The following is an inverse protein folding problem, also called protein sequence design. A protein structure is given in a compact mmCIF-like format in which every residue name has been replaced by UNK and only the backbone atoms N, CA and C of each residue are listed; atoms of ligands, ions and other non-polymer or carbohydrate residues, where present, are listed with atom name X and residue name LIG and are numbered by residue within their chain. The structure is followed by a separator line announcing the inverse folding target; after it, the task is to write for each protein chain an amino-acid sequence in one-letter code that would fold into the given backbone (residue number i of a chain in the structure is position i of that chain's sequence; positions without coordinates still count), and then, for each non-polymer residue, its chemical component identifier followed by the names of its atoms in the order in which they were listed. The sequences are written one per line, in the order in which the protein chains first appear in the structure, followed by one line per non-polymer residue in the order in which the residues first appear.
data_IF_777513178404
#
_entry.id   IF_777513178404
#
_cell.length_a   1.000
_cell.length_b   1.000
_cell.length_c   1.000
_cell.angle_alpha   90.00
_cell.angle_beta   90.00
_cell.angle_gamma   90.00
#
_symmetry.space_group_name_H-M   'P 1'
#
loop_
_entity.id
_entity.type
_entity.pdbx_description
1 polymer ?
#
# COMPACT_ATOMS: atom_id res chain seq x y z
N UNK A 1 -12.36 27.62 3.79
CA UNK A 1 -11.76 26.93 4.90
C UNK A 1 -10.52 26.10 4.07
N UNK A 2 -9.65 27.00 3.48
CA UNK A 2 -8.47 26.00 2.98
C UNK A 2 -7.16 25.66 4.02
N UNK A 3 -7.16 24.42 4.69
CA UNK A 3 -6.19 24.42 6.15
C UNK A 3 -4.38 24.22 4.64
N UNK A 4 -4.01 23.44 5.49
CA UNK A 4 -2.92 22.42 4.99
C UNK A 4 -2.83 21.29 4.69
N UNK A 5 -2.54 20.49 3.94
CA UNK A 5 -2.39 19.18 4.22
C UNK A 5 -1.38 18.20 4.87
N UNK A 6 -1.70 17.31 5.33
CA UNK A 6 -0.66 16.48 6.18
C UNK A 6 0.16 15.75 5.18
N UNK A 7 1.31 15.33 6.30
CA UNK A 7 2.26 14.32 5.29
C UNK A 7 1.46 13.41 4.73
N UNK A 8 0.42 12.67 4.67
CA UNK A 8 -0.64 11.92 4.42
C UNK A 8 -1.56 12.40 2.86
N UNK A 9 -1.52 13.76 2.86
CA UNK A 9 -2.31 14.67 2.03
C UNK A 9 -3.78 15.25 2.65
N UNK A 10 -4.80 15.21 1.80
CA UNK A 10 -6.13 15.70 2.07
C UNK A 10 -7.22 15.19 1.64
N UNK A 11 -8.29 14.78 1.96
CA UNK A 11 -9.64 14.70 1.13
C UNK A 11 -10.43 15.66 1.82
N UNK A 12 -11.78 15.77 0.61
CA UNK A 12 -12.47 16.90 0.67
C UNK A 12 -13.13 17.03 2.30
N UNK A 13 -12.89 16.03 3.19
CA UNK A 13 -13.28 15.95 4.99
C UNK A 13 -12.31 17.12 5.70
N UNK A 14 -11.04 16.88 4.86
CA UNK A 14 -10.15 17.97 4.99
C UNK A 14 -8.52 17.02 5.08
N UNK A 15 -7.47 17.39 6.12
CA UNK A 15 -6.22 16.81 5.90
C UNK A 15 -6.80 15.07 6.55
N UNK A 16 -5.86 14.22 6.12
CA UNK A 16 -5.58 12.99 6.45
C UNK A 16 -5.39 12.55 7.50
N UNK A 17 -5.68 11.95 9.02
CA UNK A 17 -5.22 11.69 10.03
C UNK A 17 -5.04 10.17 10.00
N UNK A 18 -3.70 9.57 10.15
CA UNK A 18 -3.51 8.32 10.54
C UNK A 18 -4.25 7.83 11.85
N UNK A 19 -3.54 8.67 12.88
CA UNK A 19 -3.57 8.34 14.13
C UNK A 19 -5.81 7.90 14.48
N UNK A 20 -6.44 8.78 13.67
CA UNK A 20 -7.73 8.79 13.87
C UNK A 20 -8.26 7.16 13.13
N UNK A 21 -8.13 7.30 11.91
CA UNK A 21 -8.40 6.43 11.04
C UNK A 21 -7.88 4.56 11.73
N UNK A 22 -6.74 4.96 12.56
CA UNK A 22 -6.40 3.31 13.51
C UNK A 22 -7.05 3.35 13.94
N UNK A 23 -7.09 4.12 14.87
CA UNK A 23 -8.37 4.53 16.26
C UNK A 23 -9.69 3.86 16.03
N UNK A 24 -10.13 4.02 14.86
CA UNK A 24 -11.48 3.91 14.30
C UNK A 24 -11.04 2.14 13.49
N UNK A 25 -10.29 2.04 12.83
CA UNK A 25 -10.09 0.22 12.49
C UNK A 25 -9.78 -0.25 13.98
N UNK A 26 -9.00 0.22 14.77
CA UNK A 26 -9.04 -0.68 16.33
C UNK A 26 -9.68 -0.48 16.83
N UNK A 27 -11.23 -0.04 16.82
CA UNK A 27 -12.07 0.00 17.53
C UNK A 27 -11.98 0.69 18.52
N UNK A 28 -11.28 1.89 19.25
CA UNK A 28 -11.00 2.60 19.74
C UNK A 28 -11.17 4.11 19.36
N UNK A 29 -11.90 4.45 18.28
CA UNK A 29 -12.16 6.00 18.11
C UNK A 29 -13.37 6.10 18.84
N UNK A 30 -13.46 7.69 18.43
CA UNK A 30 -14.67 8.12 18.49
C UNK A 30 -15.97 7.80 17.65
N UNK A 31 -16.84 6.89 17.79
CA UNK A 31 -17.89 6.26 16.77
C UNK A 31 -17.96 4.40 17.02
N UNK A 32 -17.28 4.01 18.10
CA UNK A 32 -16.74 2.76 18.80
C UNK A 32 -17.75 2.58 19.21
N UNK A 33 -19.00 2.94 19.44
CA UNK A 33 -20.66 2.57 19.58
C UNK A 33 -21.52 1.52 18.33
N UNK A 34 -20.97 0.45 18.35
CA UNK A 34 -21.80 -0.64 17.17
C UNK A 34 -20.77 -1.70 16.68
N UNK A 35 -19.70 -2.41 17.21
CA UNK A 35 -19.38 -3.55 17.27
C UNK A 35 -19.52 -4.82 17.39
N UNK A 36 -20.76 -4.77 17.99
CA UNK A 36 -20.98 -5.90 18.91
C UNK A 36 -22.94 -6.45 18.40
N UNK A 37 -22.93 -6.50 17.17
CA UNK A 37 -24.36 -7.08 16.89
C UNK A 37 -24.53 -6.76 15.51
N UNK A 38 -23.56 -8.24 14.95
CA UNK A 38 -24.17 -7.94 13.74
C UNK A 38 -22.81 -8.94 12.65
N UNK A 39 -21.97 -9.81 13.14
CA UNK A 39 -21.25 -10.93 12.67
C UNK A 39 -22.16 -12.28 13.44
N UNK A 40 -23.06 -12.79 12.52
CA UNK A 40 -23.91 -13.95 12.40
C UNK A 40 -24.48 -13.81 11.25
N UNK A 41 -23.97 -14.35 9.92
CA UNK A 41 -24.68 -14.53 8.46
C UNK A 41 -24.86 -13.61 7.63
N UNK A 42 -24.03 -13.95 6.53
CA UNK A 42 -23.97 -13.88 5.31
C UNK A 42 -22.66 -14.61 4.85
N UNK A 43 -21.86 -15.58 4.94
CA UNK A 43 -21.35 -16.78 4.14
C UNK A 43 -22.50 -16.99 2.70
N UNK A 44 -22.46 -16.38 1.55
CA UNK A 44 -22.65 -17.15 0.75
C UNK A 44 -21.59 -17.14 -0.57
N UNK A 45 -21.20 -18.62 -0.71
CA UNK A 45 -21.25 -19.46 -1.66
C UNK A 45 -20.87 -19.26 -2.67
N UNK A 46 -19.92 -18.11 -3.12
CA UNK A 46 -19.76 -17.71 -4.65
C UNK A 46 -17.86 -17.83 -4.78
N UNK A 47 -17.52 -18.15 -4.12
CA UNK A 47 -15.56 -18.28 -3.99
C UNK A 47 -14.72 -19.24 -4.63
N UNK A 48 -15.92 -20.45 -4.18
CA UNK A 48 -15.13 -21.93 -4.13
C UNK A 48 -14.64 -21.80 -6.04
N UNK A 49 -15.13 -21.58 -6.65
CA UNK A 49 -15.48 -21.95 -8.08
C UNK A 49 -14.52 -21.12 -9.03
N UNK A 50 -13.72 -20.18 -8.65
CA UNK A 50 -13.24 -19.03 -9.54
C UNK A 50 -11.44 -19.27 -9.37
N UNK A 51 -11.25 -19.88 -8.18
CA UNK A 51 -9.77 -20.63 -7.91
C UNK A 51 -9.38 -21.81 -8.48
N UNK A 52 -9.93 -22.57 -9.25
CA UNK A 52 -9.79 -23.24 -10.20
C UNK A 52 -9.75 -23.23 -11.84
N UNK A 53 -10.35 -22.21 -12.05
CA UNK A 53 -10.33 -21.70 -13.55
C UNK A 53 -9.41 -21.21 -13.77
N UNK A 54 -8.23 -20.73 -12.88
CA UNK A 54 -7.00 -19.99 -13.58
C UNK A 54 -6.02 -21.48 -13.51
N UNK A 55 -5.96 -22.49 -12.99
CA UNK A 55 -5.14 -23.77 -13.17
C UNK A 55 -5.08 -24.20 -14.31
N UNK A 56 -5.82 -24.30 -15.20
CA UNK A 56 -5.97 -24.64 -16.56
C UNK A 56 -5.66 -23.52 -17.92
N UNK A 57 -4.75 -23.74 -18.10
CA UNK A 57 -4.28 -23.13 -19.60
C UNK A 57 -4.78 -22.33 -20.70
N UNK A 58 -4.43 -21.65 -21.06
CA UNK A 58 -5.09 -21.25 -22.64
C UNK A 58 -4.30 -20.13 -23.61
N UNK A 59 -3.53 -20.68 -24.06
CA UNK A 59 -2.49 -19.83 -24.95
C UNK A 59 -3.61 -19.00 -25.65
N UNK A 60 -2.88 -17.65 -26.12
CA UNK A 60 -3.28 -16.90 -27.26
C UNK A 60 -1.90 -15.55 -27.52
N UNK A 61 -1.43 -15.68 -28.76
CA UNK A 61 -0.42 -14.75 -29.33
C UNK A 61 -0.81 -13.11 -29.13
N UNK A 62 0.13 -12.65 -29.09
CA UNK A 62 1.32 -12.14 -29.86
C UNK A 62 1.24 -10.86 -30.57
N UNK A 63 1.77 -9.84 -30.45
CA UNK A 63 2.02 -9.21 -31.76
C UNK A 63 2.77 -7.89 -30.71
N UNK A 64 3.95 -7.19 -30.88
CA UNK A 64 5.20 -6.08 -30.36
C UNK A 64 5.13 -4.90 -31.30
N UNK A 65 5.80 -3.83 -30.41
CA UNK A 65 6.04 -2.99 -31.35
C UNK A 65 7.18 -2.54 -30.70
N UNK A 66 8.49 -2.13 -30.65
CA UNK A 66 9.36 -1.45 -29.80
C UNK A 66 9.45 0.38 -30.14
N UNK A 67 9.66 1.07 -28.62
CA UNK A 67 10.21 1.94 -29.11
C UNK A 67 10.06 2.90 -27.52
N UNK A 68 10.52 2.87 -26.71
CA UNK A 68 11.80 3.83 -26.75
C UNK A 68 11.95 4.87 -25.92
N UNK A 69 11.20 5.27 -24.87
CA UNK A 69 11.42 6.85 -24.19
C UNK A 69 12.13 6.18 -22.48
N UNK A 70 13.06 7.21 -22.51
CA UNK A 70 13.43 6.60 -20.56
C UNK A 70 13.23 7.34 -19.60
N UNK A 71 12.43 6.93 -18.18
CA UNK A 71 11.87 7.39 -17.30
C UNK A 71 11.68 6.95 -16.21
N UNK A 72 11.36 5.69 -16.09
CA UNK A 72 10.19 4.72 -15.57
C UNK A 72 11.66 3.60 -14.67
N UNK A 73 11.12 4.17 -13.43
CA UNK A 73 11.73 3.46 -12.21
C UNK A 73 11.06 1.80 -12.29
N UNK A 74 12.56 1.02 -12.15
CA UNK A 74 12.72 -0.28 -12.22
C UNK A 74 11.43 -0.90 -12.29
N UNK A 75 11.18 -1.93 -13.74
CA UNK A 75 9.78 -2.15 -13.49
C UNK A 75 8.58 -3.21 -12.93
N UNK A 76 8.31 -2.57 -12.15
CA UNK A 76 6.94 -2.71 -11.28
C UNK A 76 6.09 -3.89 -12.53
N UNK A 77 5.80 -5.41 -12.20
CA UNK A 77 4.53 -5.95 -12.80
C UNK A 77 3.26 -5.08 -12.92
N UNK A 78 2.93 -4.87 -14.07
CA UNK A 78 1.15 -4.42 -13.93
C UNK A 78 0.15 -4.98 -13.48
N UNK A 79 -0.95 -5.23 -12.71
CA UNK A 79 -1.55 -5.36 -12.12
C UNK A 79 -2.62 -5.27 -12.95
N UNK A 80 -3.43 -6.68 -12.90
CA UNK A 80 -4.60 -6.87 -14.08
C UNK A 80 -5.50 -6.10 -12.78
N UNK A 81 -6.68 -5.43 -13.12
CA UNK A 81 -7.77 -4.29 -12.58
C UNK A 81 -8.89 -5.39 -12.51
N UNK A 82 -9.27 -5.18 -11.71
CA UNK A 82 -11.15 -5.64 -11.52
C UNK A 82 -12.11 -4.40 -11.48
N UNK A 83 -13.39 -4.37 -11.96
CA UNK A 83 -14.24 -3.36 -12.86
C UNK A 83 -15.01 -3.09 -11.56
N UNK A 84 -15.23 -1.88 -11.21
CA UNK A 84 -16.20 -1.67 -9.95
C UNK A 84 -17.33 -1.50 -10.33
N UNK A 85 -18.81 -1.47 -10.50
CA UNK A 85 -19.52 -0.53 -10.48
C UNK A 85 -19.46 0.88 -10.55
N UNK A 86 -20.06 1.54 -11.25
CA UNK A 86 -20.20 3.01 -11.43
C UNK A 86 -20.76 3.75 -9.86
N UNK A 87 -20.18 4.21 -9.70
CA UNK A 87 -20.34 4.77 -8.28
C UNK A 87 -19.95 4.39 -6.95
N UNK A 88 -19.81 3.38 -7.13
CA UNK A 88 -18.77 3.13 -5.90
C UNK A 88 -17.91 4.28 -5.45
N UNK A 89 -18.11 4.42 -4.14
CA UNK A 89 -17.12 5.31 -3.33
C UNK A 89 -16.19 4.57 -2.13
N UNK A 90 -14.99 4.61 -2.06
CA UNK A 90 -13.64 4.46 -0.96
C UNK A 90 -14.92 4.09 0.19
N UNK A 91 -15.55 3.19 0.78
CA UNK A 91 -15.73 3.33 1.93
C UNK A 91 -15.49 2.18 3.37
N UNK A 92 -13.74 1.80 2.22
CA UNK A 92 -12.82 0.95 3.27
C UNK A 92 -12.73 1.25 4.20
N UNK A 93 -11.86 2.00 4.71
CA UNK A 93 -11.78 2.57 5.82
C UNK A 93 -12.99 2.69 6.87
N UNK A 94 -14.02 3.01 6.56
CA UNK A 94 -15.48 3.09 7.47
C UNK A 94 -15.99 1.34 7.73
N UNK A 95 -16.12 0.80 6.38
CA UNK A 95 -16.45 -0.75 6.43
C UNK A 95 -15.59 -1.83 7.44
N UNK A 96 -14.54 -1.23 7.45
CA UNK A 96 -13.20 -1.75 8.45
C UNK A 96 -13.27 -1.54 9.58
N UNK A 97 -13.96 -0.29 10.11
CA UNK A 97 -14.03 -0.01 12.06
C UNK A 97 -14.36 -1.26 12.95
N UNK A 98 -13.59 -1.05 13.57
CA UNK A 98 -13.52 -2.16 14.65
C UNK A 98 -12.97 -3.09 14.33
N UNK A 99 -12.86 -3.88 13.07
CA UNK A 99 -12.07 -5.22 12.71
C UNK A 99 -10.69 -5.71 12.96
N UNK A 100 -9.58 -4.21 13.23
CA UNK A 100 -8.88 -4.73 13.95
C UNK A 100 -8.62 -5.00 15.76
N UNK A 101 -9.67 -4.78 16.14
CA UNK A 101 -9.60 -5.10 17.54
C UNK A 101 -9.65 -6.60 18.03
N UNK A 102 -9.83 -7.67 16.66
CA UNK A 102 -9.77 -8.99 17.12
C UNK A 102 -8.82 -9.12 16.09
N UNK A 103 -8.23 -8.66 14.54
CA UNK A 103 -7.34 -9.14 14.22
C UNK A 103 -5.49 -8.34 14.25
N UNK A 104 -5.62 -7.27 15.25
CA UNK A 104 -4.73 -6.10 14.56
C UNK A 104 -4.65 -5.34 13.43
N UNK A 105 -3.76 -4.56 13.07
CA UNK A 105 -3.25 -4.05 12.00
C UNK A 105 -2.94 -5.22 10.90
N UNK A 106 -3.46 -4.99 9.94
CA UNK A 106 -2.42 -5.40 8.87
C UNK A 106 -0.91 -5.98 8.84
N UNK A 107 -0.37 -6.91 8.63
CA UNK A 107 1.17 -7.34 8.87
C UNK A 107 1.75 -7.29 7.11
N UNK A 108 2.77 -7.23 7.42
CA UNK A 108 3.59 -7.66 6.25
C UNK A 108 3.82 -8.90 5.44
N UNK A 109 3.78 -9.41 4.56
CA UNK A 109 4.62 -10.82 4.55
C UNK A 109 6.08 -10.73 5.12
N UNK A 110 6.61 -12.21 5.41
CA UNK A 110 7.41 -12.32 5.79
C UNK A 110 8.80 -12.13 5.47
N UNK A 111 8.62 -11.48 3.64
CA UNK A 111 9.83 -10.86 3.05
C UNK A 111 9.85 -9.39 3.44
N UNK A 112 8.79 -8.34 3.83
CA UNK A 112 8.52 -7.55 3.67
C UNK A 112 7.87 -6.58 2.89
N UNK A 113 7.04 -7.48 2.02
CA UNK A 113 5.88 -7.37 1.20
C UNK A 113 4.90 -6.73 1.62
N UNK A 114 4.37 -5.60 0.93
CA UNK A 114 3.25 -4.89 1.57
C UNK A 114 2.14 -5.62 0.53
N UNK A 115 0.72 -5.79 0.69
CA UNK A 115 -0.18 -6.01 -0.44
C UNK A 115 -1.36 -5.38 0.14
N UNK A 116 -1.88 -4.46 -1.21
CA UNK A 116 -2.73 -3.57 -1.20
C UNK A 116 -3.70 -3.63 -2.10
N UNK A 117 -5.05 -3.21 -2.36
CA UNK A 117 -6.14 -3.06 -3.35
C UNK A 117 -5.81 -1.18 -3.46
N UNK A 118 -5.87 -0.98 -4.93
CA UNK A 118 -6.17 0.46 -5.27
C UNK A 118 -7.09 0.72 -5.67
N UNK A 119 -8.08 1.64 -5.13
CA UNK A 119 -9.09 1.71 -6.02
C UNK A 119 -9.10 3.23 -6.98
N UNK A 120 -8.83 2.87 -7.79
CA UNK A 120 -9.06 3.55 -9.18
C UNK A 120 -10.03 4.48 -9.33
N UNK A 121 -10.69 6.16 -8.90
CA UNK A 121 -11.79 6.39 -9.32
C UNK A 121 -12.15 6.83 -10.90
N UNK A 122 -11.25 7.84 -10.96
CA UNK A 122 -10.94 8.06 -12.22
C UNK A 122 -9.79 7.94 -13.01
N UNK A 123 -9.71 9.25 -14.12
CA UNK A 123 -8.47 9.21 -14.68
C UNK A 123 -7.06 9.65 -14.18
N UNK A 124 -7.49 10.71 -13.42
CA UNK A 124 -6.42 11.60 -12.47
C UNK A 124 -5.71 9.97 -11.42
N UNK A 125 -6.38 9.59 -11.19
CA UNK A 125 -5.67 8.57 -10.45
C UNK A 125 -4.80 7.50 -10.39
N UNK A 126 -4.80 7.42 -11.97
CA UNK A 126 -3.89 6.30 -12.76
C UNK A 126 -2.27 6.04 -12.40
N UNK A 127 -1.86 5.12 -12.45
CA UNK A 127 -0.69 4.93 -12.32
C UNK A 127 0.70 5.68 -13.60
N UNK A 128 1.68 5.26 -13.14
CA UNK A 128 2.49 4.78 -12.33
C UNK A 128 2.52 5.34 -10.62
N UNK A 129 2.18 4.36 -9.73
CA UNK A 129 2.67 5.25 -8.47
C UNK A 129 3.80 5.04 -7.86
N UNK A 130 4.30 6.27 -7.08
CA UNK A 130 5.68 6.19 -6.80
C UNK A 130 5.12 5.86 -4.87
N UNK A 131 6.13 5.17 -4.39
CA UNK A 131 5.57 4.69 -2.97
C UNK A 131 6.71 5.38 -1.72
N UNK A 132 6.50 5.60 -0.82
CA UNK A 132 7.34 5.55 0.21
C UNK A 132 6.80 5.16 1.56
N UNK A 133 7.68 5.09 2.66
CA UNK A 133 7.15 4.55 4.11
C UNK A 133 7.54 5.64 5.11
N UNK A 134 7.19 5.54 5.95
CA UNK A 134 7.15 5.83 7.59
C UNK A 134 7.74 5.04 8.50
N UNK A 135 8.73 5.12 9.30
CA UNK A 135 8.51 3.99 9.75
C UNK A 135 8.33 4.62 11.91
N UNK A 136 8.62 5.67 11.79
CA UNK A 136 8.34 6.34 13.14
C UNK A 136 7.50 7.10 13.12
N UNK A 137 6.82 8.37 12.49
CA UNK A 137 6.43 9.17 12.99
C UNK A 137 4.53 8.62 13.18
N UNK A 138 4.45 7.84 12.27
CA UNK A 138 2.74 7.50 12.26
C UNK A 138 1.97 7.71 11.18
N UNK A 139 2.73 8.57 9.94
CA UNK A 139 2.54 9.61 9.26
C UNK A 139 2.11 10.96 9.50
N UNK A 140 2.83 11.22 10.92
CA UNK A 140 3.06 12.69 11.14
C UNK A 140 3.70 13.61 9.92
N UNK A 141 5.18 13.10 10.43
CA UNK A 141 5.96 13.94 10.02
C UNK A 141 6.47 13.65 8.23
N UNK A 142 6.79 14.72 7.24
CA UNK A 142 7.40 14.34 6.25
C UNK A 142 8.27 13.77 5.67
N UNK A 143 9.36 14.36 6.64
CA UNK A 143 10.48 13.93 6.43
C UNK A 143 10.90 12.61 7.00
N UNK A 144 9.96 11.77 7.72
CA UNK A 144 9.89 10.25 8.05
C UNK A 144 9.75 9.33 6.95
N UNK A 145 9.43 9.85 5.76
CA UNK A 145 9.16 9.09 4.65
C UNK A 145 10.41 8.60 4.15
N UNK A 146 10.90 7.30 3.81
CA UNK A 146 11.72 7.28 2.75
C UNK A 146 10.96 6.22 1.49
N UNK A 147 12.00 6.37 0.21
CA UNK A 147 11.42 6.01 -0.95
C UNK A 147 11.07 3.88 -0.37
N UNK A 148 9.63 3.90 -1.73
CA UNK A 148 9.79 2.10 -1.37
C UNK A 148 9.62 1.68 -2.67
N UNK A 149 10.22 0.64 -3.09
CA UNK A 149 9.64 0.27 -4.28
C UNK A 149 8.22 -0.59 -4.32
N UNK A 150 7.80 0.35 -5.50
CA UNK A 150 6.61 -0.56 -6.07
C UNK A 150 6.84 -1.48 -6.90
N UNK A 151 6.41 -2.80 -6.28
CA UNK A 151 6.56 -4.69 -7.20
C UNK A 151 5.75 -4.98 -7.92
N UNK A 152 4.32 -4.49 -7.99
CA UNK A 152 2.78 -4.86 -8.54
C UNK A 152 2.24 -3.34 -8.87
N UNK A 153 2.18 -2.85 -9.92
CA UNK A 153 1.45 -1.42 -9.57
C UNK A 153 0.65 -1.19 -11.06
N UNK A 154 -0.38 -0.11 -10.52
CA UNK A 154 -1.20 -0.08 -11.72
C UNK A 154 -1.02 0.29 -13.41
N UNK A 155 -1.56 -0.43 -14.01
CA UNK A 155 -0.58 -0.20 -15.21
C UNK A 155 -1.00 1.64 -15.76
N UNK A 156 0.09 2.18 -15.92
CA UNK A 156 -0.30 3.58 -16.64
C UNK A 156 -0.30 3.52 -18.33
N UNK A 157 -1.21 3.33 -18.80
CA UNK A 157 -1.36 3.50 -20.26
C UNK A 157 -0.73 5.05 -20.84
N UNK A 158 0.61 4.91 -21.56
CA UNK A 158 0.91 5.57 -22.24
C UNK A 158 0.36 7.59 -22.26
N UNK A 159 1.68 8.50 -21.58
CA UNK A 159 1.75 9.67 -20.95
C UNK A 159 0.94 10.45 -20.46
N UNK A 160 0.59 10.33 -19.27
CA UNK A 160 -0.04 11.23 -18.18
C UNK A 160 -1.15 10.27 -17.66
N UNK A 161 -1.06 9.28 -17.56
CA UNK A 161 -2.11 8.55 -16.48
C UNK A 161 -3.49 8.18 -17.06
N UNK A 162 -3.75 8.26 -18.26
CA UNK A 162 -4.64 7.89 -18.94
C UNK A 162 -5.45 6.34 -19.06
N UNK A 163 -6.15 5.92 -18.32
CA UNK A 163 -6.90 4.92 -18.82
C UNK A 163 -7.79 4.93 -19.05
N UNK A 164 -8.59 4.18 -19.69
CA UNK A 164 -10.26 4.40 -20.53
C UNK A 164 -11.33 4.45 -18.95
N UNK A 165 -11.66 5.79 -18.77
CA UNK A 165 -12.61 6.26 -17.74
C UNK A 165 -13.57 5.19 -17.25
N UNK A 166 -12.73 4.27 -15.99
CA UNK A 166 -13.20 3.15 -15.29
C UNK A 166 -12.74 3.61 -13.68
N UNK A 167 -14.26 3.18 -12.85
CA UNK A 167 -13.93 2.96 -11.27
C UNK A 167 -13.17 1.13 -11.30
N UNK A 168 -12.39 1.25 -11.09
CA UNK A 168 -11.25 -0.36 -10.61
C UNK A 168 -10.47 -0.33 -9.83
N UNK A 169 -10.17 -1.92 -9.08
CA UNK A 169 -9.22 -1.98 -7.87
C UNK A 169 -8.54 -2.67 -8.91
N UNK A 170 -7.29 -2.14 -8.26
CA UNK A 170 -6.05 -2.67 -8.85
C UNK A 170 -4.87 -3.22 -7.39
N UNK A 171 -4.99 -4.73 -7.56
CA UNK A 171 -3.47 -5.40 -6.54
C UNK A 171 -2.45 -4.48 -7.05
N UNK A 172 -1.75 -3.71 -5.85
CA UNK A 172 -0.70 -3.05 -6.29
C UNK A 172 0.35 -3.94 -4.62
N UNK A 173 1.88 -4.12 -4.56
CA UNK A 173 2.77 -4.38 -3.95
C UNK A 173 3.73 -3.22 -3.69
N UNK A 174 4.60 -3.04 -2.66
CA UNK A 174 4.92 -2.68 -2.12
C UNK A 174 6.20 -2.63 -1.29
N UNK A 175 7.48 -3.12 -1.83
CA UNK A 175 8.06 -3.78 -0.90
C UNK A 175 8.91 -2.66 -0.19
N UNK A 176 9.26 -3.55 1.44
CA UNK A 176 9.82 -2.42 2.03
C UNK A 176 11.37 -2.43 1.77
N UNK A 177 12.10 -1.31 2.31
CA UNK A 177 13.47 -0.68 2.35
C UNK A 177 14.61 -2.15 3.19
N UNK A 178 15.32 -2.20 2.64
CA UNK A 178 16.23 -3.43 3.34
C UNK A 178 16.54 -2.43 4.51
N UNK A 179 16.54 -3.22 5.76
CA UNK A 179 16.72 -2.67 6.91
C UNK A 179 15.73 -1.65 7.52
N UNK A 180 15.22 -1.33 6.93
CA UNK A 180 13.99 -0.61 7.73
C UNK A 180 13.17 -1.53 8.49
N UNK A 181 12.88 -1.12 10.08
CA UNK A 181 12.10 -1.12 10.99
C UNK A 181 10.69 -0.69 11.19
N UNK A 182 9.33 -1.04 11.61
CA UNK A 182 8.48 -0.15 12.02
C UNK A 182 8.86 0.27 13.58
N UNK A 183 8.23 1.07 13.78
CA UNK A 183 9.00 1.67 15.72
C UNK A 183 7.70 3.13 15.48
N UNK A 184 6.90 3.55 14.94
CA UNK A 184 5.88 4.00 14.78
C UNK A 184 4.53 3.88 16.01
N UNK A 185 4.05 4.80 16.61
CA UNK A 185 2.77 4.60 17.32
C UNK A 185 1.66 5.66 16.49
N UNK A 186 0.22 4.89 16.58
CA UNK A 186 -0.70 5.87 16.05
C UNK A 186 -1.66 5.31 16.38
N UNK A 187 -3.03 5.76 16.56
CA UNK A 187 -4.11 5.27 17.21
C UNK A 187 -4.02 4.19 17.65
N UNK A 188 -3.16 4.47 18.85
CA UNK A 188 -3.45 3.17 20.27
C UNK A 188 -2.11 2.23 19.73
N UNK A 189 -2.04 1.39 18.24
CA UNK A 189 -1.22 0.72 18.07
C UNK A 189 0.41 0.98 17.94
N UNK A 190 1.37 -0.14 18.58
CA UNK A 190 2.23 -0.18 18.01
C UNK A 190 2.92 -0.82 17.11
N UNK A 191 4.38 -0.72 16.80
CA UNK A 191 5.30 -1.39 15.68
C UNK A 191 4.57 -1.03 14.43
N UNK A 192 4.01 0.40 14.22
CA UNK A 192 3.25 0.80 13.17
C UNK A 192 4.58 1.86 11.95
N UNK A 193 4.10 0.94 10.52
CA UNK A 193 4.70 1.81 9.77
C UNK A 193 3.42 2.62 9.15
N UNK A 194 3.92 3.94 8.25
CA UNK A 194 2.65 3.93 7.34
C UNK A 194 3.11 4.08 5.66
N UNK A 195 2.66 3.22 4.72
CA UNK A 195 2.75 3.58 3.57
C UNK A 195 2.10 4.59 3.09
N UNK A 196 2.84 5.38 1.75
CA UNK A 196 1.90 6.41 1.20
C UNK A 196 2.48 5.74 -0.13
N UNK A 197 1.48 5.92 -1.24
CA UNK A 197 1.28 5.57 -2.77
C UNK A 197 0.57 6.88 -3.19
N UNK A 198 1.18 7.41 -4.24
CA UNK A 198 0.49 8.54 -5.23
C UNK A 198 1.53 8.67 -6.42
N UNK A 199 0.78 8.99 -7.71
CA UNK A 199 0.91 9.05 -8.85
C UNK A 199 2.17 10.68 -8.82
N UNK A 200 1.82 10.76 -10.56
CA UNK A 200 2.58 12.59 -10.77
C UNK A 200 1.67 13.33 -11.62
N UNK A 201 0.30 12.88 -11.31
CA UNK A 201 -0.84 13.82 -11.94
C UNK A 201 -0.32 15.24 -12.31
N UNK A 202 -0.96 16.14 -12.93
CA UNK A 202 -0.63 17.38 -13.36
C UNK A 202 -1.58 18.25 -11.81
N UNK A 203 -3.00 17.93 -11.81
CA UNK A 203 -3.88 18.13 -11.12
C UNK A 203 -3.35 18.13 -9.84
N UNK A 204 -2.13 17.87 -9.13
CA UNK A 204 -1.60 17.54 -7.87
C UNK A 204 -1.55 15.93 -7.72
N UNK A 205 -0.71 15.30 -6.98
CA UNK A 205 -0.42 13.60 -6.59
C UNK A 205 -1.66 13.55 -5.76
N UNK A 206 -2.50 12.52 -6.39
CA UNK A 206 -3.13 11.40 -6.36
C UNK A 206 -2.84 9.56 -5.48
N UNK A 207 -3.93 9.65 -4.54
CA UNK A 207 -3.00 8.70 -4.04
C UNK A 207 -3.75 8.30 -2.88
N UNK A 208 -3.30 7.31 -1.99
CA UNK A 208 -3.83 7.06 -0.58
C UNK A 208 -2.66 6.60 0.52
N UNK A 209 -2.90 6.69 1.68
CA UNK A 209 -1.50 5.94 2.23
C UNK A 209 -2.88 4.46 3.13
N UNK A 210 -2.15 3.66 4.12
CA UNK A 210 -1.64 2.56 4.61
C UNK A 210 -1.48 1.91 5.57
N UNK A 211 -1.57 1.70 6.96
CA UNK A 211 -0.83 1.41 8.11
C UNK A 211 -0.99 0.16 8.33
N UNK A 212 0.53 -0.34 8.78
CA UNK A 212 0.40 -1.63 8.55
C UNK A 212 1.49 -2.02 9.50
N UNK A 213 1.39 -2.98 10.14
CA UNK A 213 3.08 -3.77 11.39
C UNK A 213 4.14 -4.44 10.19
N UNK A 214 4.97 -4.53 10.86
CA UNK A 214 6.00 -5.55 10.73
C UNK A 214 5.94 -6.87 10.99
N UNK A 215 6.11 -7.72 10.11
CA UNK A 215 6.26 -9.27 10.59
C UNK A 215 7.45 -9.31 11.39
N UNK A 216 7.49 -10.12 12.24
CA UNK A 216 8.68 -10.32 13.03
C UNK A 216 9.94 -11.45 12.12
N UNK A 217 9.60 -11.79 11.32
CA UNK A 217 11.02 -12.29 10.15
C UNK A 217 11.37 -11.13 9.34
N UNK A 218 10.29 -10.21 8.79
CA UNK A 218 10.90 -9.20 8.03
C UNK A 218 11.63 -8.31 9.12
N UNK A 219 11.39 -7.97 10.13
CA UNK A 219 11.88 -7.02 11.24
C UNK A 219 13.10 -7.99 11.35
N UNK A 220 13.71 -9.23 11.88
CA UNK A 220 14.70 -9.99 11.80
C UNK A 220 15.84 -9.79 10.77
N UNK A 221 14.97 -9.94 9.65
CA UNK A 221 16.01 -9.52 8.22
C UNK A 221 16.53 -7.93 8.51
N UNK A 222 15.42 -7.20 8.57
CA UNK A 222 16.05 -6.08 8.62
C UNK A 222 17.04 -5.22 9.44
N UNK A 223 17.07 -5.91 10.79
CA UNK A 223 17.68 -5.72 11.75
C UNK A 223 19.04 -6.52 11.39
N UNK A 224 19.70 -7.88 10.80
CA UNK A 224 20.24 -8.82 9.89
C UNK A 224 20.98 -7.82 9.28
N UNK A 225 20.47 -7.18 7.97
CA UNK A 225 21.17 -6.21 7.18
C UNK A 225 21.62 -4.77 7.98
N UNK A 226 20.94 -4.57 8.84
CA UNK A 226 21.70 -3.05 9.31
C UNK A 226 23.08 -3.81 10.18
N UNK A 227 23.12 -4.97 10.75
CA UNK A 227 23.81 -5.33 11.65
C UNK A 227 25.37 -5.68 10.81
N UNK A 228 25.32 -6.52 9.83
CA UNK A 228 25.53 -7.03 8.59
C UNK A 228 26.49 -5.69 8.03
N UNK A 229 25.65 -4.54 7.72
CA UNK A 229 26.18 -3.17 6.97
C UNK A 229 26.99 -2.38 7.73
N UNK A 230 27.05 -2.60 8.98
CA UNK A 230 28.05 -2.05 10.36
C UNK A 230 29.38 -2.64 10.09
N UNK A 231 29.20 -4.31 10.41
CA UNK A 231 30.28 -5.08 10.22
C UNK A 231 31.10 -4.67 9.29
N UNK A 232 30.74 -4.59 8.01
CA UNK A 232 31.50 -4.07 6.74
C UNK A 232 32.11 -3.08 7.02
N UNK A 233 31.11 -1.83 7.41
CA UNK A 233 31.85 -0.65 7.61
C UNK A 233 33.08 -0.81 8.67
N UNK A 234 32.92 -1.50 9.44
CA UNK A 234 33.94 -1.65 10.74
C UNK A 234 35.18 -2.69 9.82
N UNK A 235 35.18 -3.38 8.86
CA UNK A 235 36.39 -4.11 8.49
C UNK A 235 36.44 -5.53 8.96
N UNK A 236 35.09 -5.66 9.60
CA UNK A 236 34.82 -6.92 10.46
C UNK A 236 34.52 -8.07 9.77
N UNK A 237 33.86 -7.84 8.72
CA UNK A 237 33.75 -8.71 7.69
C UNK A 237 34.34 -8.84 6.52
N UNK A 238 34.95 -9.55 5.51
CA UNK A 238 35.66 -9.10 4.21
C UNK A 238 34.61 -8.68 3.31
N UNK A 239 35.27 -7.62 2.52
CA UNK A 239 34.33 -6.73 1.59
C UNK A 239 33.70 -7.93 0.73
N UNK A 240 32.14 -7.89 0.61
CA UNK A 240 31.39 -9.22 -0.60
C UNK A 240 32.80 -8.86 -1.75
N UNK A 241 32.92 -9.52 -2.39
CA UNK A 241 33.42 -10.24 -3.96
C UNK A 241 32.13 -9.55 -4.81
N UNK A 242 32.46 -8.28 -5.45
CA UNK A 242 31.50 -7.68 -6.32
C UNK A 242 31.51 -8.90 -7.46
N UNK A 243 30.42 -9.80 -7.63
CA UNK A 243 30.56 -10.21 -9.22
C UNK A 243 28.98 -9.76 -9.16
#
# INVERSE_FOLDING_TARGET
MGGKASALGRTKAGPVDAGAAIAAFMGTGAGATGATAGAAGAQTAANKRQLLGGLLGGKGKGAGAAAGGAGAGAGAASAAGTKTPKGTTEQGVAAAAGTGATSGLPTTADDGTISMTFHQVNQDGAGPLTAAIDPTSGGTDPAAFQPATVTQDVPGIGIGGLSAASTMDFPVKVQMPQGMTCSGTAGGASNVCIVRMQNSALAGPFGGSAAFTQSTAAQKRAVEFNLRKRHMARGILGKPDIE
#
